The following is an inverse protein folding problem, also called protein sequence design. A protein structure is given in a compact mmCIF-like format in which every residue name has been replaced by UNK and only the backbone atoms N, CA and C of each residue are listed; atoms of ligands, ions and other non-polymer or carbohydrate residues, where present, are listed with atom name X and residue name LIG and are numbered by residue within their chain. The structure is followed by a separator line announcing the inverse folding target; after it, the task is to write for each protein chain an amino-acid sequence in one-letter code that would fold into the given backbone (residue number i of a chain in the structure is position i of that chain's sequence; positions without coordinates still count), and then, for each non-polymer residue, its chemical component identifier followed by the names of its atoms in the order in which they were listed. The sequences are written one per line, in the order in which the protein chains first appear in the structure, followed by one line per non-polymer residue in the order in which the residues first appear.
data_IF_112716777982
#
_entry.id   IF_112716777982
#
_cell.length_a   1.000
_cell.length_b   1.000
_cell.length_c   1.000
_cell.angle_alpha   90.00
_cell.angle_beta   90.00
_cell.angle_gamma   90.00
#
_symmetry.space_group_name_H-M   'P 1'
#
loop_
_entity.id
_entity.type
_entity.pdbx_description
1 polymer ?
#
# COMPACT_ATOMS: atom_id res chain seq x y z
N UNK A 1 -9.00 22.09 -6.28
CA UNK A 1 -8.14 21.28 -6.59
C UNK A 1 -9.22 19.56 -7.19
N UNK A 2 -8.28 18.56 -7.71
CA UNK A 2 -9.01 17.15 -7.70
C UNK A 2 -8.08 16.40 -6.96
N UNK A 3 -8.65 16.38 -5.76
CA UNK A 3 -7.97 15.45 -4.82
C UNK A 3 -8.61 13.95 -5.13
N UNK A 4 -7.32 12.82 -5.14
CA UNK A 4 -7.74 11.78 -4.90
C UNK A 4 -6.63 10.95 -4.02
N UNK A 5 -7.72 9.74 -3.53
CA UNK A 5 -6.79 9.51 -2.10
C UNK A 5 -6.07 8.07 -2.71
N UNK A 6 -5.05 7.68 -2.43
CA UNK A 6 -4.77 6.15 -2.97
C UNK A 6 -4.86 5.42 -2.06
N UNK A 7 -5.50 4.08 -1.91
CA UNK A 7 -5.32 3.03 -1.00
C UNK A 7 -4.48 1.32 -1.32
N UNK A 8 -3.71 1.15 -0.54
CA UNK A 8 -3.14 0.12 -1.36
C UNK A 8 -2.97 -1.21 -0.32
N UNK A 9 -3.64 -2.07 -0.46
CA UNK A 9 -4.00 -3.72 0.74
C UNK A 9 -3.26 -4.85 0.13
N UNK A 10 -2.13 -5.00 0.89
CA UNK A 10 -1.34 -6.29 0.76
C UNK A 10 -0.09 -6.33 -0.44
N UNK A 11 0.75 -7.54 -0.24
CA UNK A 11 1.69 -7.49 -0.37
C UNK A 11 1.57 -7.02 -2.36
N UNK A 12 1.25 -7.97 -2.93
CA UNK A 12 1.08 -7.44 -4.36
C UNK A 12 0.50 -6.07 -4.93
N UNK A 13 -0.07 -5.74 -4.33
CA UNK A 13 -0.46 -4.19 -4.29
C UNK A 13 0.49 -3.10 -3.81
N UNK A 14 0.88 -3.54 -2.80
CA UNK A 14 2.13 -2.55 -2.25
C UNK A 14 3.04 -2.38 -3.20
N UNK A 15 3.84 -3.61 -4.12
CA UNK A 15 4.88 -3.83 -5.13
C UNK A 15 4.55 -2.90 -6.35
N UNK A 16 3.16 -2.57 -6.67
CA UNK A 16 2.94 -1.88 -7.90
C UNK A 16 2.92 -0.48 -7.51
N UNK A 17 2.03 -0.44 -6.23
CA UNK A 17 1.94 1.01 -5.48
C UNK A 17 3.27 1.76 -5.05
N UNK A 18 4.80 0.70 -4.88
CA UNK A 18 5.74 1.25 -5.01
C UNK A 18 6.97 1.87 -5.95
N UNK A 19 6.44 1.30 -7.26
CA UNK A 19 6.57 1.38 -8.31
C UNK A 19 5.68 2.82 -9.12
N UNK A 20 4.53 2.63 -8.73
CA UNK A 20 4.01 4.02 -9.20
C UNK A 20 4.27 5.31 -8.59
N UNK A 21 4.29 5.18 -7.26
CA UNK A 21 4.98 6.21 -6.69
C UNK A 21 6.35 6.77 -6.77
N UNK A 22 7.32 6.11 -6.75
CA UNK A 22 8.60 5.91 -7.77
C UNK A 22 7.95 6.53 -9.30
N UNK A 23 7.73 6.57 -9.77
CA UNK A 23 7.38 7.22 -11.19
C UNK A 23 6.35 8.61 -11.20
N UNK A 24 5.76 8.45 -10.52
CA UNK A 24 5.21 9.75 -10.14
C UNK A 24 5.83 10.74 -9.35
N UNK A 25 6.85 10.76 -8.83
CA UNK A 25 7.93 11.37 -8.05
C UNK A 25 8.80 11.80 -9.02
N UNK A 26 8.99 11.15 -10.21
CA UNK A 26 9.89 11.19 -11.36
C UNK A 26 9.02 12.23 -11.88
N UNK A 27 7.96 11.98 -12.41
CA UNK A 27 6.66 12.81 -13.36
C UNK A 27 6.56 14.31 -12.31
N UNK A 28 6.35 14.35 -11.20
CA UNK A 28 6.60 15.51 -10.30
C UNK A 28 7.52 16.66 -10.30
N UNK A 29 8.70 16.27 -10.24
CA UNK A 29 9.95 17.11 -10.87
C UNK A 29 9.65 18.14 -11.69
N UNK A 30 8.75 18.20 -12.69
CA UNK A 30 8.00 19.40 -13.84
C UNK A 30 6.75 20.33 -13.00
N UNK A 31 5.85 19.07 -12.48
CA UNK A 31 4.79 19.84 -11.98
C UNK A 31 4.17 18.97 -10.76
N UNK A 32 4.67 19.25 -9.90
CA UNK A 32 4.16 18.49 -8.61
C UNK A 32 2.51 18.97 -8.31
N UNK A 33 1.22 18.12 -8.93
CA UNK A 33 -0.11 18.12 -9.01
C UNK A 33 -0.60 17.89 -7.50
N UNK A 34 -1.37 19.00 -6.67
CA UNK A 34 -1.99 18.85 -5.79
C UNK A 34 -3.02 17.94 -5.51
N UNK A 35 -3.54 17.02 -6.69
CA UNK A 35 -4.28 16.30 -6.88
C UNK A 35 -3.95 14.95 -6.16
N UNK A 36 -2.53 14.38 -6.04
CA UNK A 36 -1.93 13.07 -5.84
C UNK A 36 -0.95 13.43 -5.00
N UNK A 37 -0.83 14.71 -4.65
CA UNK A 37 0.34 15.02 -3.12
C UNK A 37 -0.56 15.84 -2.64
N UNK A 38 -0.14 15.76 -1.20
CA UNK A 38 -0.46 17.06 0.11
C UNK A 38 0.34 18.53 -0.18
N UNK A 39 -0.22 19.29 -0.56
CA UNK A 39 0.42 20.83 -0.82
C UNK A 39 0.67 21.55 0.36
N UNK A 40 1.08 21.46 1.56
CA UNK A 40 1.97 22.56 2.66
C UNK A 40 2.72 23.53 2.60
N UNK A 41 2.10 24.87 2.83
CA UNK A 41 3.54 25.51 2.72
C UNK A 41 4.64 25.35 3.22
N UNK A 42 4.73 24.53 4.71
CA UNK A 42 6.20 24.32 5.53
C UNK A 42 6.36 22.77 5.65
N UNK A 43 5.86 21.82 4.68
CA UNK A 43 5.70 20.57 4.98
C UNK A 43 6.40 20.13 3.29
N UNK A 44 7.10 19.40 3.28
CA UNK A 44 7.79 18.47 2.01
C UNK A 44 6.43 17.78 1.80
N UNK A 45 6.34 18.01 0.43
CA UNK A 45 4.81 17.06 -0.26
C UNK A 45 5.20 15.86 -0.52
N UNK A 46 4.14 15.11 0.61
CA UNK A 46 4.07 13.43 0.40
C UNK A 46 2.53 13.74 -0.29
N UNK A 47 2.75 12.16 -0.98
CA UNK A 47 1.73 11.59 -1.53
C UNK A 47 0.22 11.15 -1.01
N UNK A 48 -0.87 11.55 -1.01
CA UNK A 48 -1.80 11.31 -0.40
C UNK A 48 -2.47 9.58 -0.19
N UNK A 49 -1.35 8.88 0.37
CA UNK A 49 -2.05 7.27 0.09
C UNK A 49 -2.09 6.78 1.39
N UNK A 50 -2.18 5.63 1.73
CA UNK A 50 -2.45 4.68 2.45
C UNK A 50 -2.06 3.20 2.12
N UNK A 51 -1.12 3.06 2.77
CA UNK A 51 -0.83 1.64 2.21
C UNK A 51 -0.96 0.35 3.91
N UNK A 52 -1.33 -0.57 3.52
CA UNK A 52 -1.32 -1.66 4.37
C UNK A 52 -1.01 -2.56 3.94
N UNK A 53 -0.07 -3.52 5.33
CA UNK A 53 0.57 -4.65 5.06
C UNK A 53 1.01 -5.46 6.10
N UNK A 54 1.94 -6.87 6.24
CA UNK A 54 2.09 -7.48 7.36
C UNK A 54 3.13 -6.94 7.78
N UNK A 55 3.55 -6.49 8.98
CA UNK A 55 4.97 -6.34 9.30
C UNK A 55 6.20 -6.78 8.93
N UNK A 56 6.39 -8.11 8.66
CA UNK A 56 7.82 -8.63 7.68
C UNK A 56 8.16 -7.97 6.20
N UNK A 57 6.46 -7.58 5.61
CA UNK A 57 6.43 -6.42 4.33
C UNK A 57 7.27 -4.92 4.09
N UNK A 58 7.50 -4.27 5.58
CA UNK A 58 7.35 -3.02 5.59
C UNK A 58 9.37 -2.64 5.85
N UNK A 59 10.18 -3.97 6.09
CA UNK A 59 11.59 -3.68 6.28
C UNK A 59 11.98 -2.71 6.83
N UNK A 60 12.83 -1.85 6.63
CA UNK A 60 13.83 -1.15 7.16
C UNK A 60 12.65 -0.06 7.22
N UNK A 61 11.84 0.57 6.49
CA UNK A 61 11.26 2.13 6.70
C UNK A 61 10.39 1.24 8.16
N UNK A 62 9.68 0.26 8.48
CA UNK A 62 8.73 0.31 9.33
C UNK A 62 9.42 0.42 10.81
N UNK A 63 11.07 0.34 10.72
CA UNK A 63 11.95 0.81 11.77
C UNK A 63 12.55 2.19 11.71
N UNK A 64 12.18 2.83 10.48
CA UNK A 64 12.31 4.32 10.59
C UNK A 64 11.37 4.70 11.50
N UNK A 65 10.20 4.69 11.11
CA UNK A 65 8.73 5.27 12.25
C UNK A 65 8.75 4.48 13.45
N UNK A 66 9.17 3.49 13.76
CA UNK A 66 9.00 3.63 15.06
C UNK A 66 10.22 4.35 16.14
N UNK A 67 11.40 4.21 15.28
CA UNK A 67 12.69 5.27 15.92
C UNK A 67 12.17 6.71 15.86
N UNK A 68 10.77 7.26 15.09
CA UNK A 68 10.64 8.93 15.03
C UNK A 68 9.25 8.48 15.82
N UNK A 69 8.57 8.00 15.76
CA UNK A 69 7.11 7.61 16.97
C UNK A 69 8.07 7.47 18.55
N UNK A 70 8.87 7.14 18.57
CA UNK A 70 9.44 6.83 19.96
C UNK A 70 10.42 7.75 20.26
N UNK A 71 10.76 8.95 19.34
CA UNK A 71 11.38 9.93 19.08
C UNK A 71 10.03 11.47 19.93
N UNK A 72 9.00 11.05 19.65
CA UNK A 72 8.11 11.98 20.85
C UNK A 72 8.33 11.56 22.41
N UNK A 73 9.20 11.41 22.97
CA UNK A 73 9.73 11.41 24.22
C UNK A 73 9.21 12.87 24.82
N UNK A 74 7.73 13.02 24.63
CA UNK A 74 7.00 13.67 26.16
C UNK A 74 6.11 12.66 26.59
N UNK A 75 7.39 11.48 26.77
CA UNK A 75 7.18 10.80 27.87
C UNK A 75 7.26 11.27 29.33
N UNK A 76 6.23 12.17 29.96
CA UNK A 76 6.30 12.16 31.23
C UNK A 76 7.89 12.15 32.06
N UNK A 77 8.70 12.70 32.22
CA UNK A 77 10.12 13.31 32.91
C UNK A 77 9.73 12.26 34.35
N UNK A 78 8.13 12.27 34.90
CA UNK A 78 7.84 12.58 36.40
C UNK A 78 7.75 10.18 36.00
N UNK A 79 8.02 9.67 35.14
CA UNK A 79 7.81 8.03 35.19
C UNK A 79 9.01 7.39 34.89
N UNK A 80 10.21 7.75 34.57
CA UNK A 80 11.63 7.20 34.41
C UNK A 80 11.75 6.51 35.89
N UNK A 81 11.91 5.67 35.88
CA UNK A 81 12.18 4.35 37.25
C UNK A 81 13.37 3.93 38.02
N UNK A 82 14.74 4.81 36.36
CA UNK A 82 15.90 4.89 36.56
C UNK A 82 16.43 5.84 36.22
N UNK A 83 17.48 6.69 37.29
CA UNK A 83 17.56 7.73 37.10
C UNK A 83 18.76 7.96 36.73
N UNK A 84 19.84 7.60 35.62
CA UNK A 84 20.51 7.16 34.85
C UNK A 84 20.79 7.71 33.96
N UNK A 85 21.98 8.90 33.43
CA UNK A 85 22.30 9.57 32.56
C UNK A 85 22.07 8.51 30.95
N UNK A 86 21.29 8.91 30.40
CA UNK A 86 20.79 7.76 29.07
C UNK A 86 21.49 9.42 28.02
N UNK A 87 22.27 8.52 27.17
CA UNK A 87 23.24 8.83 25.78
C UNK A 87 22.85 7.99 24.88
N UNK A 88 21.50 8.59 24.11
CA UNK A 88 21.02 7.76 22.83
C UNK A 88 21.85 8.01 21.52
N UNK A 89 22.40 7.40 21.11
CA UNK A 89 23.25 6.88 19.86
C UNK A 89 21.97 6.94 18.54
N UNK A 90 21.85 7.80 18.04
CA UNK A 90 21.05 7.26 16.67
C UNK A 90 22.56 7.19 15.41
N UNK A 91 22.36 5.54 14.95
CA UNK A 91 23.04 5.91 13.76
C UNK A 91 22.28 6.05 12.56
N UNK A 92 22.62 6.92 11.75
CA UNK A 92 21.99 7.47 10.21
C UNK A 92 22.00 5.33 9.58
N UNK A 93 20.27 5.50 9.19
CA UNK A 93 20.08 4.40 8.03
C UNK A 93 21.64 4.03 7.42
N UNK A 94 21.81 2.86 6.97
CA UNK A 94 22.60 2.69 5.84
C UNK A 94 21.75 3.85 4.12
N UNK A 95 22.73 3.80 3.37
CA UNK A 95 22.20 4.58 2.63
C UNK A 95 21.78 3.50 1.79
N UNK A 96 20.73 3.26 1.08
CA UNK A 96 20.22 2.29 -0.50
C UNK A 96 21.20 2.42 -0.82
N UNK A 97 21.74 1.46 -1.15
CA UNK A 97 23.16 0.62 -1.75
C UNK A 97 23.06 1.86 -3.45
N UNK A 98 23.67 2.94 -3.56
CA UNK A 98 23.90 3.05 -4.70
C UNK A 98 24.57 2.45 -5.50
N UNK A 99 25.70 1.19 -5.27
CA UNK A 99 26.96 1.02 -5.67
C UNK A 99 27.11 -0.35 -5.40
N UNK A 100 26.01 -1.46 -5.46
CA UNK A 100 26.46 -3.32 -5.61
C UNK A 100 26.00 -3.27 -7.38
N UNK A 101 27.28 -4.32 -7.45
CA UNK A 101 27.48 -4.59 -8.88
C UNK A 101 26.62 -6.11 -9.14
N UNK A 102 25.72 -6.41 -8.26
CA UNK A 102 25.10 -7.63 -8.41
C UNK A 102 23.60 -7.43 -8.19
N UNK A 103 22.54 -7.65 -9.23
CA UNK A 103 21.25 -7.66 -8.88
C UNK A 103 20.98 -8.95 -7.67
N UNK A 104 20.68 -8.02 -6.46
CA UNK A 104 20.17 -8.40 -4.97
C UNK A 104 18.99 -8.75 -5.56
N UNK A 105 18.05 -9.76 -5.50
CA UNK A 105 16.52 -10.23 -5.40
C UNK A 105 16.23 -9.47 -4.51
N UNK A 106 15.36 -8.29 -4.86
CA UNK A 106 14.05 -7.43 -4.13
C UNK A 106 13.00 -8.27 -3.89
N UNK A 107 13.41 -8.55 -1.91
CA UNK A 107 12.24 -8.87 -1.74
C UNK A 107 11.01 -8.45 -1.53
N UNK A 108 11.27 -6.97 -0.66
CA UNK A 108 10.45 -6.45 -0.20
C UNK A 108 9.71 -5.13 -0.93
N UNK A 109 8.68 -4.81 -1.21
CA UNK A 109 8.05 -3.50 -1.80
C UNK A 109 9.41 -2.14 -1.33
N UNK A 110 9.31 -2.61 0.28
CA UNK A 110 10.06 -1.29 1.08
C UNK A 110 11.39 -0.86 0.88
N UNK A 111 12.27 -2.28 0.06
CA UNK A 111 13.48 -2.25 -0.57
C UNK A 111 14.11 -1.25 -1.53
N UNK A 112 12.40 -0.80 -2.44
CA UNK A 112 12.76 0.07 -3.61
C UNK A 112 12.24 1.03 -3.39
N UNK A 113 11.22 1.16 -2.79
CA UNK A 113 10.12 2.48 -2.82
C UNK A 113 11.10 3.26 -2.16
N UNK A 114 11.20 4.23 -2.63
CA UNK A 114 12.29 6.05 -2.60
C UNK A 114 11.48 6.20 -2.21
N UNK A 115 10.17 7.13 -2.92
CA UNK A 115 8.99 7.97 -2.66
C UNK A 115 8.69 8.43 -1.10
N UNK A 116 9.03 9.50 -0.49
CA UNK A 116 9.03 9.39 1.14
C UNK A 116 7.35 9.72 1.42
N UNK A 117 6.59 8.87 1.75
CA UNK A 117 5.52 8.23 2.60
C UNK A 117 5.35 9.38 4.08
N UNK A 118 4.13 9.74 4.34
CA UNK A 118 3.69 10.35 5.28
C UNK A 118 3.61 9.07 6.70
N UNK A 119 4.21 9.73 8.06
CA UNK A 119 4.42 8.49 9.04
C UNK A 119 2.87 8.22 9.47
N UNK A 120 1.47 8.80 9.02
CA UNK A 120 0.27 8.22 8.89
C UNK A 120 0.14 7.12 8.21
N UNK A 121 0.74 7.40 7.02
CA UNK A 121 0.28 6.49 5.36
C UNK A 121 0.36 5.52 5.78
N UNK A 122 1.43 4.63 6.64
CA UNK A 122 1.71 3.51 6.50
C UNK A 122 1.15 2.67 7.99
N UNK A 123 0.24 1.24 7.34
CA UNK A 123 -0.45 0.65 8.55
C UNK A 123 -0.15 -0.50 8.61
N UNK A 124 0.47 -1.19 9.90
CA UNK A 124 0.92 -2.37 9.97
C UNK A 124 -0.62 -3.25 10.26
N UNK A 125 -0.74 -4.30 9.70
CA UNK A 125 -1.77 -5.06 9.66
C UNK A 125 -1.42 -6.38 10.20
N UNK A 126 -1.90 -7.10 11.82
CA UNK A 126 -1.24 -8.12 12.35
C UNK A 126 -2.51 -9.09 12.65
N UNK A 127 -3.22 -9.87 12.22
CA UNK A 127 -3.64 -11.04 12.22
C UNK A 127 -3.68 -11.42 14.08
N UNK A 128 -2.30 -11.43 14.49
CA UNK A 128 -2.50 -11.96 16.01
C UNK A 128 -3.14 -11.42 16.63
N UNK A 129 -3.10 -9.83 16.45
CA UNK A 129 -3.39 -8.64 17.21
C UNK A 129 -5.34 -8.79 17.59
N UNK A 130 -5.66 -9.76 16.40
CA UNK A 130 -7.28 -9.92 16.61
C UNK A 130 -8.23 -10.83 16.17
N UNK A 131 -6.70 -11.95 17.35
CA UNK A 131 -7.80 -13.54 17.36
C UNK A 131 -7.00 -14.39 16.59
N UNK A 132 -6.48 -13.81 15.25
CA UNK A 132 -6.36 -15.54 14.64
C UNK A 132 -5.45 -15.75 15.57
N UNK A 133 -5.05 -16.89 15.62
CA UNK A 133 -4.13 -17.65 16.76
C UNK A 133 -2.87 -18.04 15.76
N UNK A 134 -2.99 -18.00 14.60
CA UNK A 134 -1.73 -18.22 13.67
C UNK A 134 -1.34 -16.95 13.17
N UNK A 135 -1.76 -15.96 13.36
CA UNK A 135 -1.80 -14.56 12.52
C UNK A 135 -1.76 -14.36 11.32
N UNK A 136 -2.28 -15.29 10.33
CA UNK A 136 -1.96 -15.54 8.85
C UNK A 136 -3.23 -14.88 8.45
N UNK A 137 -3.22 -14.02 7.31
CA UNK A 137 -4.22 -13.80 6.56
C UNK A 137 -4.20 -14.30 4.96
N UNK A 138 -4.33 -15.59 5.11
CA UNK A 138 -3.94 -16.10 4.06
C UNK A 138 -5.13 -16.61 3.23
N UNK A 139 -6.72 -16.08 3.39
CA UNK A 139 -7.51 -16.34 3.38
C UNK A 139 -8.61 -15.10 3.08
N UNK A 140 -9.74 -14.95 2.25
CA UNK A 140 -10.13 -13.85 1.80
C UNK A 140 -11.12 -13.86 3.19
N UNK A 141 -11.86 -14.93 3.45
CA UNK A 141 -12.53 -14.75 4.90
C UNK A 141 -11.48 -14.43 6.60
N UNK A 142 -10.70 -14.50 6.50
CA UNK A 142 -9.65 -14.22 7.42
C UNK A 142 -9.42 -12.60 7.65
N UNK A 143 -9.13 -12.28 5.88
CA UNK A 143 -9.15 -10.49 5.89
C UNK A 143 -10.07 -9.97 6.09
N UNK A 144 -11.63 -10.42 6.53
CA UNK A 144 -12.83 -10.01 6.63
C UNK A 144 -12.77 -10.23 7.86
N UNK A 145 -12.53 -11.05 8.56
CA UNK A 145 -12.19 -10.96 10.37
C UNK A 145 -11.25 -10.05 10.99
N UNK A 146 -10.09 -10.20 10.79
CA UNK A 146 -9.24 -9.10 11.09
C UNK A 146 -9.74 -7.99 10.59
N UNK A 147 -10.06 -7.26 9.25
CA UNK A 147 -11.05 -6.10 9.37
C UNK A 147 -11.80 -5.56 10.38
N UNK A 148 -12.28 -6.89 10.91
CA UNK A 148 -13.85 -6.28 11.66
C UNK A 148 -13.29 -6.29 13.57
N UNK A 149 -12.13 -7.07 13.58
CA UNK A 149 -11.93 -6.68 14.72
C UNK A 149 -11.04 -5.18 14.44
N UNK A 150 -10.48 -5.04 13.81
CA UNK A 150 -9.92 -3.10 13.38
C UNK A 150 -10.91 -2.25 13.60
N UNK A 151 -12.11 -2.72 13.18
CA UNK A 151 -13.18 -1.70 12.74
C UNK A 151 -14.17 -1.11 14.14
N UNK A 152 -13.77 -2.63 15.27
CA UNK A 152 -14.67 -2.25 16.11
C UNK A 152 -13.62 -1.66 17.16
N UNK A 153 -12.81 -1.32 17.05
CA UNK A 153 -11.32 -0.54 17.80
C UNK A 153 -11.67 1.09 17.51
N UNK A 154 -12.69 1.32 16.11
CA UNK A 154 -12.71 2.33 15.78
C UNK A 154 -11.18 3.23 15.33
N UNK A 155 -10.31 2.64 15.07
CA UNK A 155 -8.60 3.01 14.38
C UNK A 155 -9.12 2.96 13.13
N UNK A 156 -9.73 2.24 12.30
CA UNK A 156 -9.42 2.49 10.60
C UNK A 156 -9.64 3.14 9.68
N UNK A 157 -11.25 4.08 9.98
CA UNK A 157 -11.73 4.75 9.34
C UNK A 157 -11.63 6.04 10.23
N UNK A 158 -12.30 6.35 11.56
CA UNK A 158 -11.84 7.52 12.31
C UNK A 158 -10.63 8.07 12.63
N UNK A 159 -9.61 7.07 12.40
CA UNK A 159 -8.05 7.77 12.43
C UNK A 159 -7.65 8.40 11.43
N UNK A 160 -6.42 7.75 10.48
CA UNK A 160 -5.41 8.37 9.84
C UNK A 160 -6.65 8.46 8.30
N UNK A 161 -6.99 7.82 8.01
CA UNK A 161 -8.26 7.67 6.91
C UNK A 161 -8.46 9.06 6.75
N UNK A 162 -9.33 9.34 7.90
CA UNK A 162 -10.51 10.75 8.09
C UNK A 162 -9.09 12.13 8.04
N UNK A 163 -7.96 12.10 9.01
CA UNK A 163 -7.25 12.91 8.67
C UNK A 163 -6.87 13.54 6.85
N UNK A 164 -6.77 12.26 6.54
CA UNK A 164 -5.70 12.26 4.71
C UNK A 164 -7.72 13.16 3.99
N UNK A 165 -8.97 12.48 4.59
CA UNK A 165 -9.95 12.97 3.73
C UNK A 165 -10.08 14.41 4.25
N UNK A 166 -10.07 14.98 5.71
CA UNK A 166 -10.30 16.20 5.52
C UNK A 166 -9.44 17.20 5.04
N UNK A 167 -7.90 16.45 4.62
CA UNK A 167 -6.99 17.60 4.27
C UNK A 167 -7.23 17.62 3.13
N UNK A 168 -8.43 17.10 2.05
CA UNK A 168 -8.67 17.27 0.66
C UNK A 168 -10.06 18.59 0.99
N UNK A 169 -9.54 19.43 0.07
CA UNK A 169 -10.57 20.28 -0.26
C UNK A 169 -11.66 20.74 -1.02
N UNK A 170 -11.29 19.17 -2.13
CA UNK A 170 -12.51 18.55 -3.13
C UNK A 170 -12.26 17.28 -3.01
N UNK A 171 -12.31 16.29 -2.43
CA UNK A 171 -12.22 15.05 -2.64
C UNK A 171 -12.88 14.14 -3.67
N UNK A 172 -12.29 13.55 -4.96
CA UNK A 172 -12.71 13.37 -6.54
C UNK A 172 -13.03 11.67 -6.56
N UNK A 173 -11.89 11.22 -5.75
CA UNK A 173 -12.51 9.46 -5.89
C UNK A 173 -11.32 8.81 -5.23
N UNK A 174 -11.64 7.62 -4.71
CA UNK A 174 -10.41 6.43 -4.31
C UNK A 174 -9.98 6.16 -5.49
N UNK A 175 -8.04 5.73 -5.47
CA UNK A 175 -7.74 5.09 -6.34
C UNK A 175 -7.11 3.62 -5.09
N UNK A 176 -7.74 2.83 -6.16
CA UNK A 176 -7.60 1.27 -4.70
C UNK A 176 -6.38 0.41 -5.45
N UNK A 177 -5.39 -0.09 -4.70
CA UNK A 177 -4.38 -0.81 -5.56
C UNK A 177 -4.52 -2.09 -4.03
N UNK A 178 -5.35 -3.51 -4.74
CA UNK A 178 -5.33 -4.21 -3.51
C UNK A 178 -5.46 -5.81 -4.41
N UNK A 179 -4.48 -7.02 -3.30
CA UNK A 179 -4.58 -8.11 -3.54
C UNK A 179 -5.81 -8.56 -4.35
N UNK A 180 -5.49 -9.29 -5.03
CA UNK A 180 -6.94 -10.06 -6.00
C UNK A 180 -7.80 -11.13 -5.13
N UNK A 181 -5.94 -11.73 -4.60
CA UNK A 181 -6.52 -13.05 -3.78
C UNK A 181 -5.94 -12.92 -2.26
N UNK A 182 -6.42 -14.19 -1.29
CA UNK A 182 -5.87 -14.18 -0.15
C UNK A 182 -6.78 -13.11 1.24
N UNK A 183 -5.94 -12.88 2.10
CA UNK A 183 -6.62 -12.03 2.88
C UNK A 183 -6.40 -10.64 2.89
N UNK A 184 -5.39 -10.38 2.37
CA UNK A 184 -5.39 -8.30 2.16
C UNK A 184 -6.44 -8.10 1.31
N UNK A 185 -7.10 -9.34 0.12
CA UNK A 185 -8.05 -8.80 -0.67
C UNK A 185 -9.34 -9.13 0.22
N UNK A 186 -9.71 -9.84 1.29
CA UNK A 186 -10.47 -9.52 2.17
C UNK A 186 -11.08 -8.37 3.14
N UNK A 187 -9.85 -7.82 3.63
CA UNK A 187 -9.55 -7.28 4.13
C UNK A 187 -9.72 -5.62 3.16
N UNK A 188 -9.15 -5.67 2.26
CA UNK A 188 -9.48 -4.44 1.36
C UNK A 188 -10.87 -4.34 0.97
N UNK A 189 -11.39 -5.47 0.85
CA UNK A 189 -13.09 -5.42 0.52
C UNK A 189 -13.91 -4.63 1.39
N UNK A 190 -13.61 -4.73 3.12
CA UNK A 190 -14.42 -4.41 4.05
C UNK A 190 -14.12 -3.26 3.84
N UNK A 191 -12.50 -2.83 3.78
CA UNK A 191 -12.25 -1.29 3.87
C UNK A 191 -13.01 -0.80 2.80
N UNK A 192 -12.94 -1.37 1.50
CA UNK A 192 -14.09 -0.15 0.65
C UNK A 192 -15.35 -0.38 0.93
N UNK A 193 -15.68 -1.49 1.71
CA UNK A 193 -17.61 -1.36 1.98
C UNK A 193 -17.63 -0.34 2.96
N UNK A 194 -16.96 0.39 3.75
CA UNK A 194 -16.82 1.31 4.99
C UNK A 194 -16.66 2.19 4.42
N UNK A 195 -15.99 2.46 3.33
CA UNK A 195 -15.31 4.13 2.67
C UNK A 195 -16.90 4.32 1.52
N UNK A 196 -17.67 3.19 0.65
CA UNK A 196 -18.55 3.42 0.02
C UNK A 196 -20.00 3.60 1.07
N UNK A 197 -19.78 3.44 2.57
CA UNK A 197 -21.21 3.74 3.84
C UNK A 197 -21.18 5.30 3.43
N UNK A 198 -19.58 5.82 3.94
CA UNK A 198 -18.89 6.94 4.36
C UNK A 198 -19.28 8.30 2.91
N UNK A 199 -18.69 8.00 1.80
CA UNK A 199 -18.50 8.57 0.95
C UNK A 199 -19.16 7.76 -0.56
N UNK A 200 -20.63 7.48 -0.52
CA UNK A 200 -21.44 6.88 -1.09
C UNK A 200 -21.68 7.36 -2.74
N UNK A 201 -21.18 8.48 -3.31
CA UNK A 201 -21.02 9.44 -4.30
C UNK A 201 -19.86 9.45 -4.62
N UNK A 202 -18.46 9.17 -4.17
CA UNK A 202 -17.27 9.22 -4.03
C UNK A 202 -17.00 7.92 -5.37
N UNK A 203 -16.48 8.35 -6.52
CA UNK A 203 -16.16 7.06 -7.22
C UNK A 203 -14.84 6.10 -6.36
N UNK A 204 -14.93 4.84 -6.72
CA UNK A 204 -13.48 3.96 -6.16
C UNK A 204 -13.26 3.14 -7.64
N UNK A 205 -12.02 3.54 -7.75
CA UNK A 205 -11.41 3.01 -8.77
C UNK A 205 -10.53 1.64 -8.69
N UNK A 206 -10.68 0.40 -8.59
CA UNK A 206 -10.01 -0.42 -7.96
C UNK A 206 -9.58 -1.39 -9.38
N UNK A 207 -7.80 -1.28 -8.53
CA UNK A 207 -6.80 -2.45 -9.46
C UNK A 207 -6.44 -3.30 -8.61
N UNK A 208 -7.04 -4.50 -9.18
CA UNK A 208 -7.26 -6.11 -8.66
C UNK A 208 -5.51 -6.37 -8.99
N UNK A 209 -4.55 -6.44 -8.30
CA UNK A 209 -3.28 -6.77 -8.61
C UNK A 209 -3.23 -8.45 -7.93
N UNK A 210 -2.73 -9.10 -9.47
CA UNK A 210 -2.31 -10.86 -8.97
C UNK A 210 -1.21 -11.18 -9.55
N UNK A 211 -0.56 -12.07 -8.83
CA UNK A 211 0.56 -12.94 -10.11
C UNK A 211 -0.02 -14.17 -10.34
N UNK A 212 0.01 -13.83 -11.52
CA UNK A 212 -0.68 -14.93 -12.70
C UNK A 212 0.84 -15.95 -12.68
N UNK A 213 0.48 -16.99 -11.65
CA UNK A 213 1.25 -18.13 -12.02
C UNK A 213 0.99 -18.97 -12.77
N UNK A 214 1.98 -19.76 -13.77
CA UNK A 214 1.02 -20.41 -15.11
C UNK A 214 0.38 -21.31 -14.59
N UNK A 215 -1.31 -20.68 -15.35
CA UNK A 215 -2.91 -21.01 -14.84
C UNK A 215 -2.81 -22.36 -14.23
N UNK A 216 -2.20 -23.28 -14.54
CA UNK A 216 -2.23 -24.84 -13.85
C UNK A 216 -1.57 -24.50 -12.23
N UNK A 217 -0.98 -23.29 -11.58
CA UNK A 217 -1.02 -23.56 -10.20
C UNK A 217 -1.58 -22.40 -9.39
N UNK A 218 -2.63 -22.07 -10.20
CA UNK A 218 -3.43 -21.05 -8.42
C UNK A 218 -3.61 -21.71 -7.77
N UNK A 219 -3.67 -21.94 -6.92
CA UNK A 219 -4.22 -23.13 -5.87
C UNK A 219 -5.77 -22.59 -5.28
N UNK A 220 -6.89 -23.28 -5.57
CA UNK A 220 -8.47 -23.86 -6.02
C UNK A 220 -9.11 -22.85 -4.49
N UNK A 221 -7.73 -22.45 -3.63
CA UNK A 221 -8.15 -21.16 -2.63
C UNK A 221 -8.07 -20.14 -3.54
N UNK A 222 -6.95 -20.01 -4.14
CA UNK A 222 -6.34 -18.12 -4.76
C UNK A 222 -7.97 -18.41 -5.85
N UNK A 223 -8.28 -18.88 -6.42
CA UNK A 223 -9.17 -19.04 -7.25
C UNK A 223 -10.71 -18.50 -7.16
N UNK A 224 -10.91 -19.75 -6.18
CA UNK A 224 -11.98 -18.73 -4.66
C UNK A 224 -12.15 -17.56 -4.76
N UNK A 225 -10.68 -17.38 -4.01
CA UNK A 225 -10.68 -15.99 -3.06
C UNK A 225 -10.91 -14.65 -4.19
N UNK A 226 -10.01 -14.76 -4.84
CA UNK A 226 -10.19 -13.67 -6.35
C UNK A 226 -11.15 -13.80 -6.92
N UNK A 227 -12.80 -14.99 -7.12
CA UNK A 227 -14.31 -14.97 -7.91
C UNK A 227 -15.04 -14.30 -6.64
N UNK A 228 -14.64 -14.38 -5.15
CA UNK A 228 -15.41 -13.96 -4.08
C UNK A 228 -15.06 -12.19 -4.27
N UNK A 229 -13.76 -11.98 -3.96
CA UNK A 229 -13.33 -10.70 -4.25
C UNK A 229 -13.89 -9.59 -5.12
N UNK A 230 -13.80 -9.98 -6.58
CA UNK A 230 -14.62 -9.36 -7.67
C UNK A 230 -16.04 -9.63 -7.49
N UNK A 231 -16.92 -10.63 -7.23
CA UNK A 231 -18.03 -11.01 -6.92
C UNK A 231 -18.58 -9.89 -5.56
N UNK A 232 -18.03 -9.67 -4.78
CA UNK A 232 -18.00 -8.71 -3.68
C UNK A 232 -18.18 -6.81 -4.18
N UNK A 233 -16.85 -6.65 -4.50
CA UNK A 233 -16.82 -5.40 -4.83
C UNK A 233 -17.22 -4.88 -6.51
N UNK A 234 -17.79 -6.04 -7.00
CA UNK A 234 -18.93 -5.13 -7.87
C UNK A 234 -20.01 -4.24 -7.87
N UNK A 235 -20.15 -4.53 -6.35
CA UNK A 235 -21.49 -3.70 -5.71
C UNK A 235 -20.83 -3.01 -5.35
N UNK A 236 -19.43 -2.51 -4.84
CA UNK A 236 -19.25 -1.71 -4.16
C UNK A 236 -18.52 -0.71 -5.05
N UNK A 237 -17.54 -1.18 -5.96
CA UNK A 237 -16.25 -0.12 -6.55
C UNK A 237 -17.18 0.56 -7.78
N UNK A 238 -16.70 1.56 -8.37
CA UNK A 238 -17.30 2.04 -10.27
C UNK A 238 -16.48 1.43 -10.81
N UNK A 239 -15.01 1.03 -10.89
CA UNK A 239 -14.44 0.37 -11.71
C UNK A 239 -13.46 -0.72 -11.28
N UNK A 240 -13.67 -1.74 -11.80
CA UNK A 240 -12.65 -2.76 -11.51
C UNK A 240 -11.25 -3.38 -12.79
N UNK A 241 -10.43 -3.14 -12.19
CA UNK A 241 -9.19 -3.23 -13.61
C UNK A 241 -8.41 -4.53 -12.97
N UNK A 242 -8.39 -5.88 -13.82
CA UNK A 242 -7.62 -6.58 -13.22
C UNK A 242 -6.31 -6.08 -13.83
N UNK A 243 -5.37 -6.54 -12.93
CA UNK A 243 -3.70 -6.77 -13.22
C UNK A 243 -3.45 -7.67 -12.95
N UNK A 244 -3.24 -8.61 -13.60
CA UNK A 244 -2.22 -9.98 -13.78
C UNK A 244 -1.46 -10.05 -14.33
N UNK A 245 -0.20 -11.09 -14.58
CA UNK A 245 0.94 -10.98 -14.92
C UNK A 245 0.62 -11.46 -16.46
N UNK A 246 1.16 -10.79 -17.70
CA UNK A 246 0.59 -10.85 -19.11
C UNK A 246 1.42 -12.45 -19.42
N UNK A 247 0.41 -13.43 -19.63
CA UNK A 247 0.96 -14.60 -20.36
C UNK A 247 0.41 -14.72 -21.52
N UNK A 248 1.38 -15.04 -22.54
CA UNK A 248 2.95 -15.34 -22.77
C UNK A 248 3.48 -14.03 -22.38
N UNK A 249 4.34 -13.27 -21.80
CA UNK A 249 5.29 -12.41 -21.86
C UNK A 249 6.42 -12.27 -23.51
N UNK A 250 6.08 -13.33 -24.36
CA UNK A 250 6.69 -13.43 -25.31
C UNK A 250 6.77 -12.63 -26.31
N UNK A 251 5.76 -11.80 -26.02
CA UNK A 251 4.94 -10.48 -27.19
C UNK A 251 5.10 -9.36 -26.87
N UNK A 252 5.98 -8.83 -25.74
CA UNK A 252 6.59 -7.67 -25.72
C UNK A 252 7.88 -7.40 -26.69
N UNK A 253 7.56 -6.29 -27.02
CA UNK A 253 9.07 -5.61 -27.57
C UNK A 253 10.25 -6.23 -27.37
N UNK A 254 11.18 -6.52 -28.53
CA UNK A 254 12.37 -7.71 -28.40
C UNK A 254 13.36 -7.00 -27.50
N UNK A 255 13.41 -5.68 -27.33
CA UNK A 255 13.77 -4.62 -25.97
C UNK A 255 13.69 -5.00 -25.07
N UNK A 256 12.52 -5.80 -24.30
CA UNK A 256 12.03 -5.55 -23.11
C UNK A 256 12.08 -6.96 -22.37
N UNK A 257 13.00 -7.03 -21.87
CA UNK A 257 13.27 -8.65 -21.33
C UNK A 257 13.23 -8.67 -19.90
N UNK A 258 11.59 -9.23 -18.92
CA UNK A 258 10.96 -9.08 -17.96
C UNK A 258 11.18 -10.37 -18.41
N UNK A 259 11.51 -10.94 -16.67
CA UNK A 259 11.52 -12.57 -16.24
C UNK A 259 10.39 -12.80 -15.40
N UNK A 260 9.74 -14.00 -15.77
CA UNK A 260 8.51 -14.43 -15.37
C UNK A 260 8.58 -14.53 -13.69
N UNK A 261 10.14 -14.62 -13.33
CA UNK A 261 9.73 -15.34 -11.83
C UNK A 261 9.91 -14.14 -10.94
N UNK A 262 10.57 -13.02 -11.16
CA UNK A 262 10.52 -11.69 -11.04
C UNK A 262 9.31 -10.94 -10.47
N UNK A 263 8.82 -11.05 -9.70
CA UNK A 263 7.66 -10.02 -9.30
C UNK A 263 7.93 -8.48 -9.25
N UNK A 264 8.98 -7.98 -9.20
CA UNK A 264 9.36 -6.61 -9.39
C UNK A 264 9.30 -6.33 -10.54
N UNK A 265 10.52 -6.97 -11.49
CA UNK A 265 10.07 -6.42 -12.79
C UNK A 265 8.52 -6.41 -13.33
N UNK A 266 7.47 -7.96 -12.74
CA UNK A 266 5.94 -7.49 -12.95
C UNK A 266 5.44 -6.42 -12.80
N UNK A 267 5.41 -6.24 -11.50
CA UNK A 267 4.56 -4.96 -10.81
C UNK A 267 5.34 -3.85 -11.53
N UNK A 268 6.69 -3.39 -11.61
CA UNK A 268 7.01 -2.11 -12.64
C UNK A 268 6.11 -1.92 -14.00
N UNK A 269 5.38 -2.99 -14.67
CA UNK A 269 4.99 -2.75 -15.68
C UNK A 269 3.46 -2.60 -15.57
N UNK A 270 2.88 -3.22 -14.39
CA UNK A 270 1.70 -3.25 -13.87
C UNK A 270 1.60 -1.49 -13.69
N UNK A 271 2.38 -1.13 -13.09
CA UNK A 271 2.59 0.11 -12.48
C UNK A 271 2.68 1.52 -13.33
N UNK A 272 3.12 1.13 -14.36
CA UNK A 272 2.95 2.16 -15.74
C UNK A 272 1.95 2.05 -16.01
N UNK A 273 1.00 1.20 -16.07
CA UNK A 273 -0.54 0.79 -17.03
C UNK A 273 -1.05 1.78 -15.80
N UNK A 274 -0.67 1.93 -14.36
CA UNK A 274 -1.84 2.30 -13.50
C UNK A 274 -1.67 4.01 -13.70
N UNK A 275 -0.12 3.95 -13.64
CA UNK A 275 0.78 5.76 -13.99
C UNK A 275 -0.24 6.26 -15.39
N UNK A 276 -0.14 5.49 -16.62
CA UNK A 276 -0.73 5.95 -17.72
C UNK A 276 -2.23 6.58 -17.19
N UNK A 277 -2.87 5.94 -16.73
CA UNK A 277 -4.42 5.41 -16.61
C UNK A 277 -4.67 6.80 -15.70
N UNK A 278 -3.57 7.13 -14.86
CA UNK A 278 -3.72 8.18 -13.68
C UNK A 278 -3.13 9.61 -14.37
N UNK A 279 -2.50 9.58 -15.43
CA UNK A 279 -1.92 10.78 -16.09
C UNK A 279 -3.55 11.16 -16.90
N UNK A 280 -4.43 10.81 -17.11
CA UNK A 280 -5.26 11.06 -17.65
C UNK A 280 -6.48 12.08 -17.34
N UNK A 281 -6.65 11.69 -16.01
CA UNK A 281 -7.22 12.45 -14.93
C UNK A 281 -6.78 13.76 -14.44
N UNK A 282 -5.60 14.10 -14.71
CA UNK A 282 -4.94 15.18 -14.68
C UNK A 282 -5.45 16.35 -15.41
#
# INVERSE_FOLDING_TARGET
MREVITLQFGENANYVGAHYWNLQETYADEHRTGELFTQRSNKPSVPRALVFDAVGNFGAQALEEDLQSTGNDEIDEDQALWAGAKEVHRQPLYPKHTDSTQPTRMRFWSDFAQTKLSPHAMHVVSGVEFGNSLGEMNTFQEGLQVFAGTDSRGDVLEGNFRAFAEECDHLQGFQVLADAFGGFAGYGSAFMAKIRDEYPKTPIMLYSVGRTQPARQLRNVQLMDAAISVATNSEIVSMSVPLFTPTPITKLNAHIHITNSDFYQISAFMAANVAQWSHCLQ
#
